data_IF_437355968366
#
_entry.id   IF_437355968366
#
_cell.length_a   1.000
_cell.length_b   1.000
_cell.length_c   1.000
_cell.angle_alpha   90.00
_cell.angle_beta   90.00
_cell.angle_gamma   90.00
#
_symmetry.space_group_name_H-M   'P 1'
#
loop_
_entity.id
_entity.type
_entity.pdbx_description
1 polymer ?
#
# COMPACT_ATOMS: atom_id res chain seq x y z
N UNK A 1 -7.41 26.15 7.83
CA UNK A 1 -6.31 25.46 8.05
C UNK A 1 -4.87 26.29 7.94
N UNK A 2 -3.82 25.86 9.44
CA UNK A 2 -2.64 25.93 9.27
C UNK A 2 -1.63 25.01 8.99
N UNK A 3 -1.32 25.43 7.38
CA UNK A 3 -0.36 24.93 7.10
C UNK A 3 1.57 24.65 8.46
N UNK A 4 1.23 25.45 8.66
CA UNK A 4 2.71 25.11 9.91
C UNK A 4 2.69 24.43 10.68
N UNK A 5 1.45 23.61 11.56
CA UNK A 5 1.00 23.13 12.61
C UNK A 5 1.34 21.87 11.54
N UNK A 6 0.79 21.79 10.37
CA UNK A 6 0.83 20.61 9.92
C UNK A 6 2.38 19.61 9.41
N UNK A 7 3.12 20.82 9.00
CA UNK A 7 4.40 20.48 9.08
C UNK A 7 5.18 20.65 10.18
N UNK A 8 4.63 20.78 11.04
CA UNK A 8 5.32 20.56 13.16
C UNK A 8 4.79 19.23 13.21
N UNK A 9 3.63 18.88 12.73
CA UNK A 9 3.32 17.03 13.12
C UNK A 9 3.82 16.76 12.13
N UNK A 10 4.40 16.89 11.29
CA UNK A 10 5.09 15.47 10.50
C UNK A 10 6.43 15.59 10.59
N UNK A 11 7.36 17.14 11.12
CA UNK A 11 8.69 16.90 11.46
C UNK A 11 8.35 16.06 13.49
N UNK A 12 7.56 16.31 14.25
CA UNK A 12 7.87 15.88 14.74
C UNK A 12 7.68 14.11 15.26
N UNK A 13 6.59 13.59 14.19
CA UNK A 13 6.52 12.13 14.12
C UNK A 13 8.01 11.54 12.61
N UNK A 14 8.49 12.53 12.42
CA UNK A 14 9.80 11.79 11.67
C UNK A 14 10.86 12.15 12.53
N UNK A 15 10.90 12.45 13.74
CA UNK A 15 12.21 12.82 14.76
C UNK A 15 11.62 11.58 15.54
N UNK A 16 10.66 11.35 15.98
CA UNK A 16 10.09 10.51 16.99
C UNK A 16 10.54 8.66 16.02
N UNK A 17 10.64 8.71 14.92
CA UNK A 17 10.61 6.93 14.15
C UNK A 17 11.81 6.74 13.86
N UNK A 18 13.04 7.57 13.73
CA UNK A 18 14.08 7.69 12.97
C UNK A 18 14.46 5.99 12.52
N UNK A 19 14.00 6.15 11.34
CA UNK A 19 13.66 4.51 10.34
C UNK A 19 14.85 4.12 10.46
N UNK A 20 16.10 5.00 10.05
CA UNK A 20 17.32 3.77 9.70
C UNK A 20 18.27 3.08 11.01
N UNK A 21 18.07 3.95 12.29
CA UNK A 21 18.69 3.42 13.60
C UNK A 21 18.07 2.15 13.79
N UNK A 22 16.56 1.97 13.88
CA UNK A 22 15.48 1.30 14.13
C UNK A 22 15.54 -0.23 13.13
N UNK A 23 15.74 0.51 11.79
CA UNK A 23 16.39 -1.28 10.86
C UNK A 23 17.00 -2.14 11.40
N UNK A 24 18.38 -1.33 11.40
CA UNK A 24 19.63 -2.10 12.23
C UNK A 24 19.97 -2.85 13.02
N UNK A 25 19.59 -1.84 13.85
CA UNK A 25 19.27 -3.42 15.71
C UNK A 25 18.40 -3.96 15.76
N UNK A 26 17.17 -3.57 14.76
CA UNK A 26 15.82 -4.91 14.81
C UNK A 26 16.75 -6.35 14.10
N UNK A 27 18.04 -6.07 13.16
CA UNK A 27 18.20 -7.59 12.24
C UNK A 27 19.30 -7.87 12.94
N UNK A 28 19.89 -7.36 14.50
CA UNK A 28 21.22 -7.99 14.80
C UNK A 28 21.08 -8.43 16.16
N UNK A 29 21.36 -9.75 16.15
CA UNK A 29 21.36 -11.21 16.68
C UNK A 29 22.66 -11.43 17.16
N UNK A 30 22.64 -11.47 18.34
CA UNK A 30 24.32 -12.18 18.92
C UNK A 30 24.18 -10.81 20.76
N UNK A 31 24.66 -11.46 21.64
CA UNK A 31 25.03 -10.79 22.90
C UNK A 31 26.38 -10.32 23.18
N UNK A 32 27.80 -10.13 21.90
CA UNK A 32 28.22 -9.41 22.03
C UNK A 32 28.33 -7.84 21.18
N UNK A 33 28.44 -7.10 21.48
CA UNK A 33 28.46 -5.40 20.49
C UNK A 33 29.13 -5.72 19.62
N UNK A 34 30.44 -6.57 19.03
CA UNK A 34 30.95 -6.82 17.68
C UNK A 34 30.16 -7.85 16.72
N UNK A 35 30.10 -8.83 17.21
CA UNK A 35 29.51 -10.01 16.76
C UNK A 35 27.62 -9.77 15.89
N UNK A 36 26.93 -8.66 17.51
CA UNK A 36 25.73 -8.08 16.46
C UNK A 36 26.30 -7.40 15.57
N UNK A 37 27.26 -6.44 15.64
CA UNK A 37 27.38 -5.35 14.34
C UNK A 37 27.56 -6.06 12.99
N UNK A 38 28.28 -7.11 12.75
CA UNK A 38 28.96 -7.78 11.96
C UNK A 38 27.43 -8.43 11.57
N UNK A 39 26.50 -9.16 12.55
CA UNK A 39 25.83 -10.12 11.86
C UNK A 39 24.42 -9.01 11.14
N UNK A 40 24.46 -8.17 11.67
CA UNK A 40 23.41 -7.13 11.29
C UNK A 40 23.72 -6.20 10.02
N UNK A 41 25.04 -6.26 9.73
CA UNK A 41 25.37 -6.13 8.65
C UNK A 41 25.53 -6.64 7.29
N UNK A 42 25.98 -8.03 7.62
CA UNK A 42 25.70 -9.54 6.93
C UNK A 42 24.54 -9.67 6.46
N UNK A 43 23.21 -9.61 7.64
CA UNK A 43 21.91 -9.84 7.14
C UNK A 43 21.67 -8.92 6.51
N UNK A 44 21.80 -7.84 6.64
CA UNK A 44 20.74 -6.16 5.58
C UNK A 44 21.82 -6.35 4.78
N UNK A 45 22.56 -7.02 4.13
CA UNK A 45 23.24 -7.08 2.64
C UNK A 45 22.79 -8.09 1.74
N UNK A 46 22.23 -9.45 2.91
CA UNK A 46 21.49 -10.61 1.87
C UNK A 46 20.16 -9.96 1.94
N UNK A 47 19.38 -9.39 2.52
CA UNK A 47 18.21 -8.93 2.30
C UNK A 47 18.31 -7.63 1.60
N UNK A 48 19.50 -6.77 1.48
CA UNK A 48 19.89 -6.40 0.07
C UNK A 48 19.92 -6.59 -1.41
N UNK A 49 21.06 -8.31 -1.15
CA UNK A 49 20.67 -9.07 -2.53
C UNK A 49 19.69 -9.47 -2.79
N UNK A 50 18.51 -9.69 -1.95
CA UNK A 50 17.35 -10.59 -2.27
C UNK A 50 16.63 -9.69 -2.73
N UNK A 51 16.36 -8.30 -2.39
CA UNK A 51 15.69 -7.52 -2.85
C UNK A 51 16.27 -7.10 -3.82
N UNK A 52 17.32 -7.11 -4.62
CA UNK A 52 17.71 -6.68 -6.34
C UNK A 52 17.69 -8.00 -6.94
N UNK A 53 17.46 -9.36 -6.66
CA UNK A 53 17.30 -10.09 -6.99
C UNK A 53 15.85 -10.28 -7.19
N UNK A 54 14.78 -9.91 -6.31
CA UNK A 54 13.20 -9.76 -6.56
C UNK A 54 13.29 -8.92 -7.70
N UNK A 55 13.57 -7.72 -7.59
CA UNK A 55 13.00 -6.30 -8.67
C UNK A 55 13.48 -6.65 -9.86
N UNK A 56 14.95 -7.35 -10.55
CA UNK A 56 15.44 -8.12 -11.21
C UNK A 56 14.39 -8.79 -12.02
N UNK A 57 13.82 -9.99 -10.98
CA UNK A 57 12.69 -10.63 -11.35
C UNK A 57 11.67 -10.04 -11.66
N UNK A 58 11.25 -9.01 -10.88
CA UNK A 58 10.08 -8.64 -10.95
C UNK A 58 10.33 -7.48 -12.89
N UNK A 59 11.31 -7.00 -13.18
CA UNK A 59 11.70 -6.39 -14.41
C UNK A 59 11.43 -7.41 -15.70
N UNK A 60 11.84 -8.69 -15.61
CA UNK A 60 12.25 -9.57 -16.66
C UNK A 60 10.56 -9.89 -16.87
N UNK A 61 9.52 -10.11 -15.70
CA UNK A 61 8.47 -10.46 -15.68
C UNK A 61 7.47 -9.35 -16.70
N UNK A 62 7.87 -7.96 -16.29
CA UNK A 62 7.17 -7.03 -17.33
C UNK A 62 7.34 -6.56 -18.41
N UNK A 63 8.63 -6.88 -18.31
CA UNK A 63 9.33 -7.19 -19.72
C UNK A 63 8.63 -7.88 -21.03
N UNK A 64 8.65 -9.24 -20.35
CA UNK A 64 8.30 -10.05 -21.17
C UNK A 64 6.75 -10.38 -21.48
N UNK A 65 5.91 -9.59 -20.78
CA UNK A 65 4.16 -9.02 -20.64
C UNK A 65 4.56 -7.86 -21.85
N UNK A 66 5.33 -6.98 -21.67
CA UNK A 66 5.00 -5.87 -22.73
C UNK A 66 5.61 -6.52 -23.80
N UNK A 67 6.44 -7.07 -24.31
CA UNK A 67 6.87 -8.31 -25.79
C UNK A 67 5.75 -8.65 -26.23
N UNK A 68 5.07 -9.52 -25.36
CA UNK A 68 3.57 -10.14 -25.32
C UNK A 68 2.40 -9.43 -26.01
N UNK A 69 2.38 -8.03 -25.37
CA UNK A 69 1.24 -7.07 -25.27
C UNK A 69 1.69 -6.38 -26.64
N UNK A 70 2.70 -6.16 -27.15
CA UNK A 70 3.15 -5.31 -28.33
C UNK A 70 2.64 -6.48 -29.61
N UNK A 71 2.70 -7.77 -29.57
CA UNK A 71 2.69 -8.88 -30.70
C UNK A 71 1.31 -9.11 -30.55
N UNK A 72 0.74 -8.92 -29.59
CA UNK A 72 -0.93 -8.78 -29.56
C UNK A 72 -1.69 -7.68 -30.02
N UNK A 73 -0.81 -6.13 -30.26
CA UNK A 73 -1.01 -4.75 -30.43
C UNK A 73 -1.64 -4.21 -29.17
N UNK A 74 -1.35 -4.82 -28.05
CA UNK A 74 -1.51 -4.33 -27.03
C UNK A 74 -0.70 -3.42 -26.24
N UNK A 75 0.09 -2.12 -27.00
CA UNK A 75 1.19 -1.84 -26.57
C UNK A 75 1.27 -1.36 -24.78
N UNK A 76 2.02 -1.33 -24.31
CA UNK A 76 2.43 -0.81 -22.49
C UNK A 76 1.89 -1.87 -21.54
N UNK A 77 1.35 -2.87 -21.72
CA UNK A 77 1.26 -4.08 -21.39
C UNK A 77 2.02 -3.86 -19.46
N UNK A 78 3.32 -4.32 -20.25
CA UNK A 78 4.53 -4.49 -19.04
C UNK A 78 3.82 -3.23 -17.67
N UNK A 79 4.21 -1.77 -18.40
CA UNK A 79 3.40 -0.76 -17.68
C UNK A 79 2.42 -1.10 -16.63
N UNK A 80 0.83 -1.40 -17.31
CA UNK A 80 -0.25 -1.66 -16.77
C UNK A 80 0.23 -2.43 -16.03
N UNK A 81 0.65 -3.53 -15.92
CA UNK A 81 1.21 -4.84 -14.66
C UNK A 81 1.98 -3.88 -13.45
N UNK A 82 2.97 -3.40 -13.76
CA UNK A 82 3.22 -2.14 -13.04
C UNK A 82 2.74 -1.69 -11.94
N UNK A 83 1.68 -0.83 -12.71
CA UNK A 83 0.49 -0.14 -12.00
C UNK A 83 -0.29 -0.66 -11.24
N UNK A 84 -0.86 -2.17 -11.70
CA UNK A 84 -2.10 -2.75 -11.09
C UNK A 84 -1.68 -3.34 -9.80
N UNK A 85 -0.16 -3.96 -10.23
CA UNK A 85 1.09 -4.73 -9.23
C UNK A 85 1.34 -3.50 -7.80
N UNK A 86 1.58 -2.28 -8.19
CA UNK A 86 1.49 -1.50 -6.93
C UNK A 86 0.14 -0.75 -6.21
N UNK A 87 -0.29 -1.03 -7.74
CA UNK A 87 -1.76 -0.27 -6.33
C UNK A 87 -2.25 -1.75 -5.63
N UNK A 88 -2.56 -2.90 -5.95
CA UNK A 88 -2.81 -4.12 -5.13
C UNK A 88 -2.17 -3.96 -3.92
N UNK A 89 -0.46 -4.23 -4.26
CA UNK A 89 0.46 -4.22 -3.22
C UNK A 89 -0.05 -3.56 -1.74
N UNK A 90 -0.42 -2.08 -2.77
CA UNK A 90 -0.51 -0.42 -1.52
C UNK A 90 -1.48 -1.63 -0.76
N UNK A 91 -2.85 -1.67 -1.49
CA UNK A 91 -4.03 -2.09 -0.57
C UNK A 91 -4.01 -3.36 0.34
N UNK A 92 -3.37 -3.91 0.16
CA UNK A 92 -3.17 -5.01 0.50
C UNK A 92 -1.88 -4.91 2.52
N UNK A 93 -0.57 -3.91 1.92
CA UNK A 93 0.08 -3.32 2.75
C UNK A 93 -0.87 -2.35 3.59
N UNK A 94 -1.28 -1.59 3.18
CA UNK A 94 -1.75 -0.43 3.65
C UNK A 94 -2.92 -0.41 4.62
N UNK A 95 -4.15 -1.32 3.99
CA UNK A 95 -5.54 -1.56 4.98
C UNK A 95 -5.12 -1.91 6.02
N UNK A 96 -4.69 -2.73 6.66
CA UNK A 96 -4.46 -3.40 8.47
C UNK A 96 -3.71 -1.86 8.56
N UNK A 97 -2.40 -1.59 8.22
CA UNK A 97 -1.98 -0.48 8.98
C UNK A 97 -2.75 1.20 8.80
N UNK A 98 -3.74 1.38 7.98
CA UNK A 98 -4.93 2.58 7.88
C UNK A 98 -5.28 3.19 9.38
N UNK A 99 -6.06 2.30 9.98
CA UNK A 99 -6.55 2.66 11.31
C UNK A 99 -6.04 3.25 12.38
N UNK A 100 -4.55 2.41 12.59
CA UNK A 100 -3.61 2.51 13.55
C UNK A 100 -2.86 3.69 12.95
N UNK A 101 -2.77 3.78 11.80
CA UNK A 101 -1.82 5.47 11.90
C UNK A 101 -3.31 6.62 11.35
N UNK A 102 -3.88 6.40 11.20
CA UNK A 102 -4.91 7.41 10.75
C UNK A 102 -5.83 8.22 12.13
N UNK A 103 -6.62 6.68 12.30
CA UNK A 103 -7.38 7.32 13.74
C UNK A 103 -6.82 6.88 15.24
N UNK A 104 -5.93 5.94 15.59
CA UNK A 104 -5.67 4.86 16.90
C UNK A 104 -4.28 4.78 16.88
N UNK A 105 -3.49 5.72 16.34
CA UNK A 105 -2.51 6.35 17.09
C UNK A 105 -2.02 6.94 18.31
N UNK A 106 -1.44 6.34 19.18
CA UNK A 106 -1.36 6.71 21.01
C UNK A 106 -0.88 7.94 20.80
N UNK A 107 -0.41 9.12 19.81
CA UNK A 107 0.03 10.46 19.81
C UNK A 107 -1.47 11.03 19.82
N UNK A 108 -2.43 10.51 18.93
CA UNK A 108 -3.27 11.14 18.41
C UNK A 108 -4.62 11.67 19.70
N UNK A 109 -4.68 10.85 20.87
CA UNK A 109 -5.05 10.82 22.29
C UNK A 109 -4.59 12.38 23.16
N UNK A 110 -2.75 12.65 22.97
CA UNK A 110 -2.01 13.37 23.33
C UNK A 110 -1.89 15.02 22.13
N UNK A 111 -2.76 14.50 21.00
CA UNK A 111 -2.27 15.81 20.46
C UNK A 111 -3.95 16.52 20.53
N UNK A 112 -4.95 15.63 21.00
CA UNK A 112 -6.21 16.15 20.69
C UNK A 112 -6.75 16.99 21.94
N UNK A 113 -5.64 16.88 23.07
CA UNK A 113 -5.83 17.76 24.08
C UNK A 113 -4.84 19.12 23.79
N UNK A 114 -4.64 19.06 22.70
CA UNK A 114 -3.96 20.91 22.34
C UNK A 114 -5.36 21.44 21.23
N UNK A 115 -4.74 22.67 21.11
CA UNK A 115 -5.87 23.49 20.44
C UNK A 115 -6.14 23.19 18.78
N UNK A 116 -5.58 22.31 18.30
CA UNK A 116 -5.30 21.87 17.23
C UNK A 116 -6.63 21.11 15.93
N UNK A 117 -6.84 21.51 15.37
CA UNK A 117 -8.22 21.47 14.46
C UNK A 117 -8.21 20.54 13.70
N UNK A 118 -9.38 19.66 13.88
CA UNK A 118 -9.71 18.31 13.09
C UNK A 118 -9.15 18.12 11.93
N UNK A 119 -9.19 18.85 11.43
CA UNK A 119 -9.04 19.10 9.92
C UNK A 119 -7.43 19.29 9.55
N UNK A 120 -6.53 19.91 10.49
CA UNK A 120 -4.91 19.81 10.47
C UNK A 120 -4.51 18.58 10.58
N UNK A 121 -5.52 18.00 12.16
CA UNK A 121 -4.73 16.45 12.19
C UNK A 121 -5.20 15.36 11.34
N UNK A 122 -6.07 15.07 10.62
CA UNK A 122 -6.60 14.42 9.53
C UNK A 122 -5.19 15.06 8.75
N UNK A 123 -5.05 16.23 8.34
CA UNK A 123 -4.18 15.95 6.70
C UNK A 123 -2.86 15.64 7.29
N UNK A 124 -2.26 15.96 8.02
CA UNK A 124 -1.07 15.39 8.77
C UNK A 124 -1.09 14.05 8.80
N UNK A 125 -1.92 13.05 9.10
CA UNK A 125 -1.70 11.98 9.34
C UNK A 125 -2.17 11.04 8.02
N UNK A 126 -2.82 11.71 7.09
CA UNK A 126 -2.89 11.34 6.04
C UNK A 126 -1.32 11.88 4.92
N UNK A 127 -0.69 12.69 5.17
CA UNK A 127 0.39 12.34 4.31
C UNK A 127 1.49 11.59 5.49
N UNK A 128 1.50 11.17 6.47
CA UNK A 128 2.39 10.53 7.25
C UNK A 128 1.71 8.91 6.75
N UNK A 129 0.47 8.75 6.18
CA UNK A 129 0.33 7.54 5.91
C UNK A 129 0.58 7.41 3.65
N UNK A 130 0.80 8.62 3.91
CA UNK A 130 1.12 8.63 2.07
C UNK A 130 2.90 8.41 2.16
N UNK A 131 3.73 8.99 2.90
CA UNK A 131 5.17 8.50 2.83
C UNK A 131 5.84 7.66 3.64
N UNK A 132 4.44 6.69 4.45
CA UNK A 132 5.20 5.51 5.15
C UNK A 132 4.99 4.09 3.86
N UNK A 133 3.90 4.86 2.79
CA UNK A 133 3.59 3.49 1.88
C UNK A 133 4.30 4.11 0.68
N UNK A 134 4.57 4.91 0.54
CA UNK A 134 5.40 5.70 -0.69
C UNK A 134 6.74 4.76 -1.01
N UNK A 135 7.41 4.33 -0.31
CA UNK A 135 8.53 3.04 -0.59
C UNK A 135 8.17 2.01 -1.36
N UNK A 136 6.78 1.63 -0.91
CA UNK A 136 6.80 0.06 -1.36
C UNK A 136 6.03 0.60 -3.10
N UNK A 137 5.39 1.32 -3.11
CA UNK A 137 4.82 1.75 -4.53
C UNK A 137 5.82 1.92 -5.36
N UNK A 138 7.07 2.56 -5.16
CA UNK A 138 8.29 3.05 -5.75
C UNK A 138 8.84 1.87 -6.14
N UNK A 139 8.87 0.72 -5.09
CA UNK A 139 9.60 -0.74 -5.91
C UNK A 139 8.67 -1.76 -6.68
N UNK A 140 7.57 -1.31 -6.46
CA UNK A 140 6.98 -2.07 -8.35
C UNK A 140 6.87 -1.08 -9.30
N UNK A 141 6.94 0.46 -9.02
CA UNK A 141 6.69 0.97 -10.51
C UNK A 141 8.03 1.00 -11.46
N UNK A 142 9.09 1.33 -10.47
CA UNK A 142 10.28 1.53 -10.67
C UNK A 142 10.64 0.88 -12.08
N UNK A 143 10.60 -0.63 -12.08
CA UNK A 143 11.00 -1.54 -12.70
C UNK A 143 10.20 -1.89 -13.83
N UNK A 144 8.59 -1.40 -14.17
CA UNK A 144 7.98 -1.13 -15.05
C UNK A 144 8.29 -0.07 -15.50
N UNK A 145 8.63 1.14 -15.26
CA UNK A 145 9.24 2.12 -16.17
C UNK A 145 10.44 2.34 -16.46
N UNK A 146 11.08 1.45 -16.22
CA UNK A 146 12.21 1.18 -16.81
C UNK A 146 12.33 0.48 -17.72
N UNK A 147 11.48 -1.11 -18.14
CA UNK A 147 10.91 -1.38 -19.04
C UNK A 147 10.89 -0.52 -20.30
N UNK A 148 9.85 0.36 -19.75
CA UNK A 148 8.94 1.45 -20.98
C UNK A 148 10.11 2.05 -21.62
N UNK A 149 11.17 2.35 -21.01
CA UNK A 149 12.55 2.82 -22.02
C UNK A 149 13.13 2.24 -22.21
N UNK A 150 13.07 1.39 -22.14
CA UNK A 150 14.20 -0.06 -23.06
C UNK A 150 13.26 -0.64 -23.86
N UNK A 151 11.43 -0.74 -24.08
CA UNK A 151 11.07 -0.80 -25.29
C UNK A 151 10.56 -0.34 -26.29
N UNK A 152 9.97 1.34 -25.68
CA UNK A 152 9.87 2.26 -26.50
C UNK A 152 10.44 3.69 -26.50
N UNK A 153 11.76 3.35 -25.93
CA UNK A 153 12.78 4.65 -26.01
C UNK A 153 12.40 5.62 -25.09
N UNK A 154 13.49 6.36 -24.89
CA UNK A 154 13.28 7.30 -24.39
C UNK A 154 12.96 8.51 -24.74
N UNK A 155 11.90 9.62 -23.86
CA UNK A 155 11.46 10.71 -24.53
C UNK A 155 11.93 11.41 -23.11
N UNK A 156 11.69 12.90 -23.23
CA UNK A 156 11.68 14.00 -22.13
C UNK A 156 10.47 13.80 -21.59
N UNK A 157 9.00 13.98 -22.48
CA UNK A 157 7.76 14.10 -21.85
C UNK A 157 7.62 12.52 -21.08
N UNK A 158 8.04 11.56 -21.63
CA UNK A 158 8.23 10.50 -20.86
C UNK A 158 9.02 10.35 -19.20
N UNK A 159 10.16 10.73 -19.50
CA UNK A 159 10.77 11.19 -17.98
C UNK A 159 9.72 12.08 -17.26
N UNK A 160 9.32 13.66 -17.60
CA UNK A 160 8.01 14.20 -16.79
C UNK A 160 6.91 13.54 -16.12
N UNK A 161 6.51 12.51 -17.09
CA UNK A 161 5.13 11.63 -17.13
C UNK A 161 5.18 10.58 -15.97
N UNK A 162 6.64 10.00 -15.99
CA UNK A 162 7.48 9.07 -15.34
C UNK A 162 7.47 10.37 -13.87
N UNK A 163 8.11 10.60 -13.45
CA UNK A 163 8.24 11.98 -12.05
C UNK A 163 6.69 12.21 -11.48
N UNK A 164 6.13 12.27 -12.77
CA UNK A 164 4.23 12.61 -12.43
C UNK A 164 3.60 11.34 -11.51
N UNK A 165 3.97 10.09 -12.07
CA UNK A 165 3.18 9.02 -11.77
C UNK A 165 3.98 8.83 -10.34
N UNK A 166 5.27 8.55 -10.11
CA UNK A 166 5.58 8.31 -8.87
C UNK A 166 5.34 9.31 -8.06
N UNK A 167 5.06 10.61 -8.54
CA UNK A 167 4.46 11.19 -7.49
C UNK A 167 3.12 11.31 -7.10
N UNK A 168 2.22 11.04 -8.15
CA UNK A 168 0.78 11.21 -7.48
C UNK A 168 0.19 9.69 -7.95
N UNK A 169 1.08 8.78 -8.27
CA UNK A 169 0.15 7.37 -8.63
C UNK A 169 -0.33 6.68 -6.52
N UNK A 170 0.67 6.65 -5.88
CA UNK A 170 0.22 6.22 -5.25
C UNK A 170 -0.85 6.66 -4.23
N UNK A 171 -1.30 7.87 -4.38
CA UNK A 171 -2.52 8.82 -4.29
C UNK A 171 -3.87 7.84 -4.44
N UNK A 172 -3.90 7.51 -5.22
CA UNK A 172 -4.83 6.25 -5.80
C UNK A 172 -5.45 5.41 -4.86
N UNK A 173 -4.45 4.20 -4.80
CA UNK A 173 -4.75 3.90 -3.39
C UNK A 173 -4.34 3.93 -2.50
N UNK A 174 -3.60 4.99 -1.70
CA UNK A 174 -3.78 5.63 -0.20
C UNK A 174 -4.79 6.38 -0.37
N UNK A 175 -6.08 6.92 -0.98
CA UNK A 175 -7.06 7.39 -1.24
C UNK A 175 -8.19 6.06 -0.92
N UNK A 176 -8.09 4.92 -1.58
CA UNK A 176 -9.16 3.79 -1.25
C UNK A 176 -9.26 3.12 -0.31
N UNK A 177 -8.13 2.84 0.22
CA UNK A 177 -7.97 2.91 1.45
C UNK A 177 -8.58 3.47 2.65
N UNK A 178 -7.82 5.03 2.63
CA UNK A 178 -8.26 5.32 3.66
C UNK A 178 -9.81 5.55 3.53
N UNK A 179 -10.91 5.85 2.31
CA UNK A 179 -12.26 5.63 2.30
C UNK A 179 -12.71 4.36 2.69
N UNK A 180 -11.70 3.10 2.32
CA UNK A 180 -12.68 1.76 3.22
C UNK A 180 -12.05 1.99 4.44
N UNK A 181 -11.25 2.37 5.15
CA UNK A 181 -11.05 2.44 6.56
C UNK A 181 -12.27 3.22 7.24
N UNK A 182 -12.48 4.65 6.78
CA UNK A 182 -13.30 5.13 7.24
C UNK A 182 -14.93 4.40 6.82
N UNK A 183 -15.20 3.71 5.88
CA UNK A 183 -16.44 2.95 6.08
C UNK A 183 -16.04 1.97 7.16
N UNK A 184 -15.18 0.91 7.21
CA UNK A 184 -15.07 0.00 8.09
C UNK A 184 -15.37 0.61 9.78
N UNK A 185 -14.62 1.81 9.98
CA UNK A 185 -14.88 2.49 11.01
C UNK A 185 -16.35 2.69 11.35
N UNK A 186 -16.99 2.78 10.47
CA UNK A 186 -18.30 3.44 10.59
C UNK A 186 -19.35 2.32 10.76
N UNK A 187 -19.01 0.91 10.07
CA UNK A 187 -19.95 0.28 10.25
C UNK A 187 -19.64 -0.72 11.12
N UNK A 188 -18.21 -0.65 11.33
CA UNK A 188 -18.50 -1.78 12.86
C UNK A 188 -18.57 -1.03 14.40
N UNK A 189 -18.63 0.41 14.29
CA UNK A 189 -18.87 1.16 15.18
C UNK A 189 -17.54 1.53 16.17
N UNK A 190 -16.73 1.51 15.42
CA UNK A 190 -15.49 1.48 16.08
C UNK A 190 -15.12 -0.17 17.10
N UNK A 191 -15.89 -1.07 17.21
CA UNK A 191 -15.64 -2.39 18.03
C UNK A 191 -15.01 -3.61 17.46
N UNK A 192 -14.72 -3.52 16.13
CA UNK A 192 -13.81 -4.82 15.56
C UNK A 192 -12.68 -3.78 14.25
N UNK A 193 -12.93 -2.94 14.30
CA UNK A 193 -12.28 -2.32 13.08
C UNK A 193 -10.87 -2.51 13.10
N UNK A 194 -10.06 -2.47 14.34
CA UNK A 194 -8.61 -2.69 14.20
C UNK A 194 -8.12 -4.84 13.38
N UNK A 195 -9.66 -5.02 14.08
CA UNK A 195 -9.50 -6.56 13.66
C UNK A 195 -9.75 -6.94 12.16
N UNK A 196 -10.71 -5.99 11.57
CA UNK A 196 -11.11 -6.12 9.99
C UNK A 196 -9.83 -6.23 9.57
N UNK A 197 -9.13 -4.97 9.70
CA UNK A 197 -7.67 -5.05 9.31
C UNK A 197 -6.65 -6.25 8.79
N UNK A 198 -6.59 -6.89 9.97
CA UNK A 198 -6.09 -8.40 10.56
C UNK A 198 -6.53 -9.40 9.20
N UNK A 199 -8.20 -9.59 9.70
CA UNK A 199 -8.58 -10.47 9.00
C UNK A 199 -8.67 -9.97 7.05
N UNK A 200 -8.90 -8.91 6.79
CA UNK A 200 -8.73 -8.88 5.21
C UNK A 200 -7.31 -8.96 5.04
N UNK A 201 -6.44 -8.88 5.34
CA UNK A 201 -5.00 -9.08 4.96
C UNK A 201 -5.09 -10.95 4.80
N UNK A 202 -5.23 -11.70 6.02
CA UNK A 202 -5.39 -12.72 6.12
C UNK A 202 -5.48 -14.00 5.09
N UNK A 203 -6.84 -13.16 4.70
CA UNK A 203 -8.10 -13.60 3.76
C UNK A 203 -7.40 -13.55 2.46
N UNK A 204 -7.08 -11.99 2.01
CA UNK A 204 -6.38 -11.57 0.95
C UNK A 204 -4.92 -12.39 0.53
N UNK A 205 -4.30 -12.80 1.77
CA UNK A 205 -2.76 -13.23 1.73
C UNK A 205 -3.58 -14.87 1.13
N UNK A 206 -4.21 -15.48 2.20
CA UNK A 206 -4.58 -16.57 1.85
C UNK A 206 -5.05 -17.08 0.73
N UNK A 207 -5.64 -16.21 -0.31
CA UNK A 207 -6.75 -16.18 -1.43
C UNK A 207 -4.76 -16.20 -2.61
N UNK A 208 -4.23 -15.03 -2.04
CA UNK A 208 -3.14 -15.15 -3.32
C UNK A 208 -2.47 -16.39 -3.23
N UNK A 209 -2.03 -16.96 -2.07
CA UNK A 209 -0.99 -18.17 -1.68
C UNK A 209 -2.07 -19.00 -2.62
N UNK A 210 -3.10 -19.46 -2.12
CA UNK A 210 -4.24 -20.18 -3.03
C UNK A 210 -3.67 -20.26 -4.40
N UNK A 211 -4.20 -19.08 -4.99
CA UNK A 211 -3.91 -18.80 -6.67
C UNK A 211 -2.77 -18.84 -7.25
N UNK A 212 -1.72 -18.43 -6.38
CA UNK A 212 -0.25 -18.73 -6.90
C UNK A 212 -0.09 -20.32 -6.99
N UNK A 213 -0.49 -21.33 -5.98
CA UNK A 213 -0.46 -22.44 -5.92
C UNK A 213 -1.52 -22.93 -6.91
N UNK A 214 -2.42 -22.61 -7.38
CA UNK A 214 -3.26 -22.87 -8.41
C UNK A 214 -2.53 -23.01 -9.64
N UNK A 215 -1.77 -21.73 -9.94
CA UNK A 215 -1.05 -21.77 -11.14
C UNK A 215 0.03 -22.63 -11.36
N UNK A 216 0.93 -22.28 -10.23
CA UNK A 216 1.95 -23.64 -10.67
C UNK A 216 1.67 -25.03 -10.39
N UNK A 217 0.48 -25.40 -10.02
CA UNK A 217 0.56 -27.00 -10.41
C UNK A 217 -0.16 -26.82 -12.07
N UNK A 218 -0.27 -26.15 -12.43
CA UNK A 218 -0.94 -26.01 -14.01
C UNK A 218 0.13 -25.79 -15.00
N UNK A 219 1.12 -24.73 -14.74
CA UNK A 219 2.27 -24.17 -15.63
C UNK A 219 3.11 -25.68 -15.71
N UNK A 220 3.13 -27.05 -14.68
CA UNK A 220 4.00 -28.08 -14.81
C UNK A 220 3.90 -28.70 -16.42
N UNK A 221 2.49 -28.61 -17.03
CA UNK A 221 2.11 -29.45 -18.12
C UNK A 221 2.18 -28.37 -19.34
N UNK A 222 2.95 -27.30 -19.16
CA UNK A 222 2.70 -26.59 -20.71
C UNK A 222 4.23 -25.87 -21.04
N UNK A 223 4.78 -26.91 -21.45
CA UNK A 223 6.28 -26.79 -22.13
C UNK A 223 5.84 -27.10 -23.21
N UNK A 224 6.01 -26.50 -24.40
CA UNK A 224 5.99 -26.58 -26.05
C UNK A 224 5.98 -26.04 -26.84
N UNK A 225 4.97 -25.22 -27.19
CA UNK A 225 4.75 -24.32 -28.43
C UNK A 225 4.37 -22.94 -28.06
N UNK A 226 5.26 -21.96 -28.22
CA UNK A 226 5.25 -20.19 -28.28
C UNK A 226 4.37 -19.51 -29.09
N UNK A 227 3.87 -20.82 -30.28
CA UNK A 227 3.06 -19.83 -31.03
C UNK A 227 1.40 -20.49 -31.17
N UNK A 228 1.08 -20.92 -30.44
CA UNK A 228 -0.12 -21.66 -29.96
C UNK A 228 -0.76 -21.03 -28.63
N UNK A 229 0.68 -20.59 -27.97
CA UNK A 229 0.23 -19.37 -26.36
C UNK A 229 -0.18 -17.71 -27.11
N UNK A 230 0.71 -17.46 -27.98
CA UNK A 230 -0.16 -16.34 -28.29
C UNK A 230 -1.31 -15.63 -28.92
N UNK A 231 -1.76 -16.79 -29.83
CA UNK A 231 -2.92 -16.60 -29.95
C UNK A 231 -4.36 -16.95 -28.51
N UNK A 232 -3.64 -17.55 -27.80
CA UNK A 232 -4.71 -18.04 -26.71
C UNK A 232 -4.65 -17.03 -25.93
N UNK A 233 -3.23 -16.41 -25.29
CA UNK A 233 -2.97 -14.98 -24.68
C UNK A 233 -4.30 -13.84 -24.67
N UNK A 234 -4.44 -13.19 -26.46
CA UNK A 234 -4.56 -11.96 -26.77
C UNK A 234 -5.95 -11.92 -26.28
N UNK A 235 -7.15 -12.92 -26.40
CA UNK A 235 -8.08 -12.61 -25.67
C UNK A 235 -7.96 -12.31 -24.36
N UNK A 236 -7.68 -12.89 -23.06
CA UNK A 236 -7.17 -12.76 -22.05
C UNK A 236 -6.60 -11.81 -21.70
N UNK A 237 -5.31 -10.88 -22.45
CA UNK A 237 -5.03 -9.62 -22.49
C UNK A 237 -5.89 -8.43 -22.33
N UNK A 238 -6.41 -8.69 -24.02
CA UNK A 238 -7.77 -7.60 -24.16
C UNK A 238 -8.50 -7.44 -23.00
N UNK A 239 -9.26 -8.63 -22.31
CA UNK A 239 -10.40 -8.49 -21.51
C UNK A 239 -9.72 -8.24 -20.25
N UNK A 240 -8.22 -8.47 -19.92
CA UNK A 240 -7.55 -8.14 -18.46
C UNK A 240 -7.62 -6.51 -18.47
N UNK A 241 -6.79 -5.85 -20.36
CA UNK A 241 -6.44 -4.49 -19.55
C UNK A 241 -8.42 -3.98 -20.25
N UNK A 242 -9.38 -4.12 -20.63
CA UNK A 242 -10.51 -3.96 -20.45
C UNK A 242 -10.64 -3.72 -18.78
N UNK A 243 -10.57 -4.52 -18.14
CA UNK A 243 -11.01 -4.80 -16.69
C UNK A 243 -10.35 -3.75 -15.35
N UNK A 244 -8.76 -3.78 -16.26
CA UNK A 244 -7.80 -2.75 -15.49
C UNK A 244 -8.29 -1.35 -16.05
N UNK A 245 -8.95 -0.77 -17.10
CA UNK A 245 -9.39 0.14 -17.52
C UNK A 245 -8.90 1.52 -17.26
N UNK A 246 -8.95 2.12 -15.94
CA UNK A 246 -8.09 2.84 -14.55
C UNK A 246 -6.37 2.90 -14.64
N UNK A 247 -5.67 1.88 -14.76
CA UNK A 247 -4.04 1.01 -15.04
C UNK A 247 -3.96 1.40 -16.45
N UNK A 248 -4.73 0.66 -17.22
CA UNK A 248 -4.56 1.49 -18.72
C UNK A 248 -4.22 2.61 -19.15
N UNK A 249 -5.42 3.73 -18.71
CA UNK A 249 -5.32 4.99 -18.94
C UNK A 249 -4.01 5.31 -18.16
N UNK A 250 -3.53 5.27 -17.13
CA UNK A 250 -2.21 5.25 -16.15
C UNK A 250 -0.60 4.83 -16.94
N UNK A 251 -1.43 4.32 -17.36
CA UNK A 251 -0.32 3.33 -18.65
C UNK A 251 0.15 3.88 -19.88
N UNK A 252 -0.61 4.08 -20.55
CA UNK A 252 -1.26 5.22 -21.72
C UNK A 252 -0.74 6.99 -21.51
N UNK A 253 -1.21 7.36 -20.35
CA UNK A 253 -0.75 8.77 -20.12
C UNK A 253 0.36 9.16 -19.87
N UNK A 254 1.45 8.05 -19.85
CA UNK A 254 3.36 8.53 -19.75
C UNK A 254 3.45 8.78 -21.56
N UNK A 255 2.81 8.57 -22.53
CA UNK A 255 2.82 8.71 -23.62
C UNK A 255 2.03 9.59 -24.53
N UNK A 256 0.76 10.16 -23.79
CA UNK A 256 -0.36 11.03 -24.09
C UNK A 256 -0.43 12.50 -22.89
N UNK A 257 -0.12 13.46 -23.53
CA UNK A 257 -0.25 14.08 -22.61
C UNK A 257 -1.69 14.51 -22.04
N UNK A 258 -2.92 14.24 -22.79
CA UNK A 258 -4.53 14.17 -22.38
C UNK A 258 -4.82 13.28 -21.77
N UNK A 259 -4.15 12.36 -21.94
CA UNK A 259 -4.66 10.82 -21.02
C UNK A 259 -3.68 11.11 -19.79
N UNK A 260 -2.74 11.86 -19.92
CA UNK A 260 -1.66 11.98 -18.24
C UNK A 260 -2.61 13.29 -17.44
N UNK A 261 -3.02 14.29 -18.17
CA UNK A 261 -4.02 15.04 -17.45
C UNK A 261 -5.74 14.97 -17.24
N UNK A 262 -6.13 13.73 -17.50
CA UNK A 262 -7.12 13.02 -17.40
C UNK A 262 -6.70 12.31 -16.03
N UNK A 263 -5.75 11.41 -15.98
CA UNK A 263 -5.28 10.50 -14.99
C UNK A 263 -4.91 11.30 -13.98
N UNK A 264 -4.29 12.15 -13.66
CA UNK A 264 -3.77 13.29 -13.00
C UNK A 264 -4.89 13.77 -12.22
N UNK A 265 -6.26 14.73 -12.85
CA UNK A 265 -7.24 14.90 -11.92
C UNK A 265 -8.20 14.35 -11.76
N UNK A 266 -8.11 12.67 -11.97
CA UNK A 266 -8.87 11.67 -11.79
C UNK A 266 -8.18 11.40 -10.23
N UNK A 267 -6.89 11.53 -10.56
CA UNK A 267 -5.99 11.06 -8.89
C UNK A 267 -6.15 12.26 -8.28
N UNK A 268 -5.98 13.54 -8.22
CA UNK A 268 -6.31 15.05 -7.32
C UNK A 268 -7.71 15.06 -6.14
N UNK A 269 -8.64 14.57 -7.55
CA UNK A 269 -10.06 14.79 -7.54
C UNK A 269 -10.59 13.75 -6.14
N UNK A 270 -10.32 12.32 -6.39
CA UNK A 270 -9.84 11.30 -5.49
C UNK A 270 -9.58 11.32 -4.45
N UNK A 271 -8.17 12.26 -4.28
CA UNK A 271 -7.63 12.67 -3.32
C UNK A 271 -8.47 13.54 -2.48
N UNK A 272 -9.00 14.76 -2.93
CA UNK A 272 -9.20 15.67 -2.45
C UNK A 272 -11.08 15.21 -1.93
N UNK A 273 -11.61 14.56 -2.20
CA UNK A 273 -12.46 13.55 -1.65
C UNK A 273 -12.34 13.31 -0.44
N UNK A 274 -11.20 12.10 -0.90
CA UNK A 274 -10.73 11.67 0.77
C UNK A 274 -10.07 12.04 1.54
N UNK A 275 -9.83 13.59 1.34
CA UNK A 275 -9.51 14.55 2.30
C UNK A 275 -10.84 15.16 3.35
N UNK A 276 -11.84 15.45 2.39
CA UNK A 276 -13.10 15.91 3.26
C UNK A 276 -13.59 15.03 3.67
N UNK A 277 -13.92 14.03 3.13
CA UNK A 277 -14.28 12.56 3.75
C UNK A 277 -13.59 12.22 5.25
N UNK A 278 -12.57 12.51 4.84
CA UNK A 278 -11.57 11.96 6.29
C UNK A 278 -11.68 12.74 7.43
N UNK A 279 -11.05 14.14 6.83
CA UNK A 279 -11.77 15.15 8.26
C UNK A 279 -12.72 15.66 8.70
N UNK A 280 -14.09 15.23 7.67
CA UNK A 280 -15.55 15.55 8.00
C UNK A 280 -15.79 14.79 9.13
N UNK A 281 -15.29 13.41 9.30
CA UNK A 281 -15.71 12.40 9.78
C UNK A 281 -14.38 11.93 11.28
N UNK A 282 -13.73 12.58 10.78
CA UNK A 282 -12.60 12.56 12.05
C UNK A 282 -12.66 12.53 13.19
N UNK A 283 -13.45 13.07 13.64
CA UNK A 283 -13.98 13.02 15.30
C UNK A 283 -14.53 12.01 15.70
N UNK A 284 -15.62 12.06 14.62
CA UNK A 284 -16.73 10.99 14.81
C UNK A 284 -15.87 9.33 15.10
N UNK A 285 -14.98 9.17 13.86
CA UNK A 285 -14.34 7.86 13.85
C UNK A 285 -13.44 8.03 15.15
N UNK A 286 -12.50 8.78 15.75
CA UNK A 286 -12.14 9.13 17.13
C UNK A 286 -12.31 8.51 18.01
N UNK A 287 -13.91 9.30 18.02
CA UNK A 287 -14.81 8.79 19.38
C UNK A 287 -15.21 7.25 19.28
N UNK A 288 -15.64 7.05 17.86
CA UNK A 288 -16.08 5.69 17.93
C UNK A 288 -15.04 4.53 18.31
N UNK A 289 -13.72 5.04 18.23
CA UNK A 289 -12.70 3.88 18.39
C UNK A 289 -12.62 4.13 19.53
N UNK A 290 -12.70 5.00 20.64
CA UNK A 290 -12.33 5.30 21.90
C UNK A 290 -13.53 4.62 22.98
N UNK A 291 -14.79 4.61 22.32
CA UNK A 291 -15.61 3.78 23.27
C UNK A 291 -16.15 2.50 22.97
N UNK A 292 -15.47 1.95 21.64
CA UNK A 292 -15.36 0.73 21.13
C UNK A 292 -14.28 0.08 22.74
N UNK A 293 -13.15 0.52 22.69
CA UNK A 293 -12.14 -0.25 23.49
C UNK A 293 -12.75 0.01 24.90
N UNK A 294 -13.59 0.91 25.12
CA UNK A 294 -14.11 1.45 26.61
C UNK A 294 -14.65 0.12 27.18
N UNK A 295 -16.19 0.17 26.06
CA UNK A 295 -16.76 -1.37 26.62
C UNK A 295 -16.38 -2.53 26.44
N UNK A 296 -15.76 -2.77 25.68
CA UNK A 296 -14.90 -4.20 25.56
C UNK A 296 -13.75 -4.49 27.32
N UNK A 297 -13.33 -3.34 27.52
CA UNK A 297 -12.42 -3.84 28.59
C UNK A 297 -13.80 -3.34 29.72
N UNK A 298 -14.89 -3.06 29.96
CA UNK A 298 -15.57 -3.14 31.38
C UNK A 298 -16.58 -4.30 31.01
N UNK A 299 -16.90 -4.77 29.54
CA UNK A 299 -17.32 -5.88 29.45
C UNK A 299 -16.38 -7.43 30.09
N UNK A 300 -14.88 -7.40 29.75
CA UNK A 300 -14.26 -8.37 30.20
C UNK A 300 -13.61 -8.26 31.89
N UNK A 301 -13.65 -6.61 32.55
CA UNK A 301 -13.67 -6.82 34.07
C UNK A 301 -15.07 -7.65 34.71
N UNK A 302 -16.42 -7.36 34.04
CA UNK A 302 -17.90 -7.89 34.87
C UNK A 302 -17.11 -9.44 34.70
N UNK A 303 -16.53 -9.87 33.65
CA UNK A 303 -16.72 -11.36 33.16
C UNK A 303 -15.74 -12.07 34.16
N UNK A 304 -14.40 -11.28 34.65
CA UNK A 304 -13.49 -11.66 35.41
C UNK A 304 -13.90 -11.66 36.89
N UNK A 305 -15.19 -10.66 37.30
CA UNK A 305 -15.49 -10.47 38.48
C UNK A 305 -16.54 -11.20 38.81
N UNK A 306 -17.07 -12.28 38.27
CA UNK A 306 -18.21 -13.49 38.00
C UNK A 306 -17.39 -14.94 38.09
N UNK A 307 -16.15 -15.00 38.48
CA UNK A 307 -15.39 -16.05 38.72
C UNK A 307 -16.16 -16.21 40.55
N UNK A 308 -16.96 -17.39 40.50
CA UNK A 308 -17.79 -17.95 41.40
C UNK A 308 -17.27 -18.05 42.86
N UNK A 309 -17.06 -18.06 44.29
CA UNK A 309 -16.30 -17.91 45.46
C UNK A 309 -16.81 -19.62 45.06
N UNK A 310 -15.37 -20.39 45.07
CA UNK A 310 -14.68 -21.41 45.32
C UNK A 310 -15.46 -22.15 46.94
N UNK A 311 -16.51 -22.54 46.15
CA UNK A 311 -16.95 -23.46 47.81
C UNK A 311 -16.28 -24.15 48.04
N UNK A 312 -15.26 -24.33 49.05
CA UNK A 312 -14.63 -25.59 49.68
C UNK A 312 -15.66 -26.53 50.34
N UNK A 313 -15.87 -27.73 49.43
CA UNK A 313 -16.42 -28.61 50.55
C UNK A 313 -15.09 -30.12 49.83
#
# INVERSE_FOLDING_TARGET
MRIPVVLLLLKSYLKGTKPLRSVTQRFSFGKKKSVRTISGVVLSLLMLASLMSFVFLLGTNYYNYQLVGMMVGVPHVGLLMGAAFATLSLLIFAFPAAINILHAAKEIERLRALAISESELALSRMIIFYFNFFPIYLFFVIPALIVGIMTTGFSFFYLLSSLLLLLVGPMIPISLVSLLEVGVVHLTKGRRAQRSGELFYLVVMMALVIGISSQMGKNAEMTGNLEGLTHQLAPVIRKLTRFLAPFALQAQGLYNPILLLVWLAGALLLAYITFTVTAGTYHHACSLLASGGYRTKKRRKNNTGEQKPIVAL
#
